data_IF_739487740282
#
_entry.id   IF_739487740282
#
_cell.length_a   1.000
_cell.length_b   1.000
_cell.length_c   1.000
_cell.angle_alpha   90.00
_cell.angle_beta   90.00
_cell.angle_gamma   90.00
#
_symmetry.space_group_name_H-M   'P 1'
#
loop_
_entity.id
_entity.type
_entity.pdbx_description
1 polymer ?
#
# COMPACT_ATOMS: atom_id res chain seq x y z
N UNK A 1 -26.76 -22.64 -11.83
CA UNK A 1 -26.32 -21.41 -12.64
C UNK A 1 -26.95 -19.80 -12.39
N UNK A 2 -27.90 -19.70 -11.99
CA UNK A 2 -28.23 -18.22 -11.39
C UNK A 2 -27.13 -17.67 -10.61
N UNK A 3 -26.89 -18.86 -9.42
CA UNK A 3 -25.69 -18.26 -8.47
C UNK A 3 -24.46 -18.04 -8.34
N UNK A 4 -23.90 -18.85 -9.98
CA UNK A 4 -22.53 -17.94 -9.91
C UNK A 4 -22.52 -16.99 -11.02
N UNK A 5 -23.68 -16.35 -11.93
CA UNK A 5 -23.56 -15.42 -12.06
C UNK A 5 -23.45 -14.15 -11.21
N UNK A 6 -24.54 -13.97 -10.39
CA UNK A 6 -24.44 -13.23 -9.42
C UNK A 6 -23.20 -12.73 -8.55
N UNK A 7 -22.19 -14.36 -8.59
CA UNK A 7 -21.14 -14.15 -7.49
C UNK A 7 -19.58 -13.75 -8.90
N UNK A 8 -20.30 -13.61 -9.62
CA UNK A 8 -19.41 -13.07 -11.16
C UNK A 8 -19.69 -11.49 -10.92
N UNK A 9 -20.99 -11.23 -11.08
CA UNK A 9 -21.18 -9.57 -10.96
C UNK A 9 -20.93 -9.03 -9.72
N UNK A 10 -20.73 -9.97 -8.89
CA UNK A 10 -20.49 -9.43 -7.36
C UNK A 10 -18.98 -8.93 -7.20
N UNK A 11 -18.32 -10.04 -8.33
CA UNK A 11 -16.41 -9.71 -8.20
C UNK A 11 -15.96 -8.52 -9.04
N UNK A 12 -17.09 -8.44 -10.21
CA UNK A 12 -16.95 -7.60 -11.00
C UNK A 12 -17.82 -6.47 -11.25
N UNK A 13 -18.03 -5.94 -9.70
CA UNK A 13 -18.25 -5.32 -9.12
C UNK A 13 -17.52 -5.01 -7.93
N UNK A 14 -17.14 -5.38 -7.26
CA UNK A 14 -15.24 -5.25 -6.57
C UNK A 14 -14.54 -5.23 -7.25
N UNK A 15 -14.28 -5.46 -8.01
CA UNK A 15 -12.82 -5.06 -9.09
C UNK A 15 -12.41 -3.76 -9.30
N UNK A 16 -13.18 -3.26 -10.27
CA UNK A 16 -13.84 -1.87 -10.91
C UNK A 16 -14.08 -1.27 -9.49
N UNK A 17 -14.37 -1.47 -8.27
CA UNK A 17 -14.67 -0.37 -7.01
C UNK A 17 -13.14 -0.06 -6.56
N UNK A 18 -12.52 -1.51 -6.59
CA UNK A 18 -11.15 -1.68 -5.95
C UNK A 18 -10.24 -0.92 -7.08
N UNK A 19 -10.38 -0.88 -8.12
CA UNK A 19 -8.88 -0.07 -9.25
C UNK A 19 -9.90 1.35 -9.07
N UNK A 20 -10.83 1.97 -9.46
CA UNK A 20 -11.38 3.35 -9.41
C UNK A 20 -10.99 4.05 -7.90
N UNK A 21 -11.13 3.08 -7.05
CA UNK A 21 -10.43 4.01 -5.55
C UNK A 21 -9.33 3.71 -5.42
N UNK A 22 -8.32 2.84 -5.98
CA UNK A 22 -7.23 3.00 -5.98
C UNK A 22 -6.38 3.99 -6.53
N UNK A 23 -6.95 3.83 -8.36
CA UNK A 23 -6.28 5.13 -8.97
C UNK A 23 -6.70 6.70 -8.70
N UNK A 24 -7.67 6.56 -8.11
CA UNK A 24 -8.54 8.31 -7.14
C UNK A 24 -7.04 8.16 -6.39
N UNK A 25 -6.78 7.93 -5.39
CA UNK A 25 -5.81 7.67 -3.88
C UNK A 25 -4.67 7.51 -4.92
N UNK A 26 -3.80 6.62 -5.63
CA UNK A 26 -2.63 6.60 -6.45
C UNK A 26 -2.60 7.74 -7.15
N UNK A 27 -3.41 8.06 -7.71
CA UNK A 27 -3.25 9.42 -8.83
C UNK A 27 -3.18 10.73 -8.46
N UNK A 28 -3.87 10.67 -7.03
CA UNK A 28 -3.92 11.97 -6.65
C UNK A 28 -2.21 12.22 -5.98
N UNK A 29 -1.36 13.64 -6.35
CA UNK A 29 -0.09 13.62 -6.15
C UNK A 29 0.47 14.28 -4.89
N UNK A 30 1.15 12.53 -4.26
CA UNK A 30 1.49 12.40 -2.83
C UNK A 30 2.62 14.07 -2.81
N UNK A 31 3.05 14.06 -1.12
CA UNK A 31 4.21 14.95 -0.92
C UNK A 31 5.56 14.60 -1.82
N UNK A 32 5.73 13.53 -2.28
CA UNK A 32 6.81 12.88 -2.48
C UNK A 32 6.95 13.23 -3.73
N UNK A 33 5.78 12.93 -5.01
CA UNK A 33 5.57 13.72 -6.19
C UNK A 33 5.70 14.88 -6.04
N UNK A 34 5.39 15.58 -5.57
CA UNK A 34 5.21 16.92 -5.34
C UNK A 34 6.87 17.91 -4.97
N UNK A 35 7.37 17.36 -4.65
CA UNK A 35 8.88 17.52 -3.92
C UNK A 35 10.04 17.53 -4.89
N UNK A 36 9.63 15.82 -5.83
CA UNK A 36 10.41 15.43 -7.19
C UNK A 36 10.23 16.69 -8.39
N UNK A 37 8.59 17.19 -8.54
CA UNK A 37 8.67 17.86 -9.46
C UNK A 37 8.88 19.36 -8.92
N UNK A 38 9.13 19.96 -7.71
CA UNK A 38 9.86 20.79 -7.36
C UNK A 38 10.69 21.02 -7.60
N UNK A 39 11.83 19.66 -7.12
CA UNK A 39 13.24 19.57 -7.31
C UNK A 39 13.55 19.40 -8.27
N UNK A 40 12.80 18.92 -9.66
CA UNK A 40 12.91 18.91 -11.25
C UNK A 40 12.34 20.50 -11.83
N UNK A 41 11.76 20.87 -11.33
CA UNK A 41 11.72 22.32 -11.58
C UNK A 41 12.57 23.32 -11.03
N UNK A 42 13.42 23.15 -10.08
CA UNK A 42 14.91 24.48 -9.27
C UNK A 42 16.08 23.97 -10.13
N UNK A 43 16.05 22.45 -9.79
CA UNK A 43 17.46 21.90 -9.98
C UNK A 43 17.46 20.80 -11.50
N UNK A 44 17.34 20.96 -12.32
CA UNK A 44 16.85 19.98 -13.59
C UNK A 44 16.42 18.39 -13.19
N UNK A 45 16.79 17.69 -14.71
CA UNK A 45 15.88 16.33 -14.83
C UNK A 45 17.18 15.28 -13.93
N UNK A 46 18.62 15.71 -13.67
CA UNK A 46 19.77 14.90 -13.49
C UNK A 46 19.35 14.66 -12.16
N UNK A 47 19.50 15.90 -11.57
CA UNK A 47 19.06 16.34 -9.82
C UNK A 47 17.73 15.24 -9.31
N UNK A 48 16.78 16.04 -9.75
CA UNK A 48 15.20 15.32 -9.69
C UNK A 48 15.54 13.67 -9.64
N UNK A 49 16.12 12.89 -10.71
CA UNK A 49 16.35 11.58 -11.10
C UNK A 49 16.94 10.60 -10.01
N UNK A 50 17.99 11.52 -9.72
CA UNK A 50 18.83 10.67 -8.58
C UNK A 50 18.02 11.25 -7.24
N UNK A 51 17.24 12.10 -6.90
CA UNK A 51 16.47 12.52 -5.93
C UNK A 51 15.67 11.74 -5.55
N UNK A 52 14.59 10.95 -6.68
CA UNK A 52 13.49 10.38 -7.00
C UNK A 52 14.02 8.84 -6.83
N UNK A 53 15.10 8.44 -7.27
CA UNK A 53 16.04 7.02 -6.83
C UNK A 53 16.29 6.93 -5.26
N UNK A 54 16.47 8.10 -4.92
CA UNK A 54 17.02 7.92 -3.10
C UNK A 54 15.67 7.65 -2.68
N UNK A 55 14.45 8.08 -2.97
CA UNK A 55 13.06 8.26 -2.47
C UNK A 55 12.56 6.92 -2.53
N UNK A 56 12.63 5.90 -3.65
CA UNK A 56 12.11 4.78 -4.20
C UNK A 56 13.18 4.00 -3.49
N UNK A 57 14.13 3.79 -3.18
CA UNK A 57 15.21 2.90 -2.96
C UNK A 57 15.13 3.05 -1.35
N UNK A 58 15.03 4.05 -0.50
CA UNK A 58 14.63 4.70 0.85
C UNK A 58 13.34 3.97 1.22
N UNK A 59 12.17 3.98 0.50
CA UNK A 59 11.45 3.40 0.73
C UNK A 59 10.78 1.95 0.66
N UNK A 60 11.47 1.25 -0.09
CA UNK A 60 11.61 -0.12 -0.48
C UNK A 60 12.93 -0.55 0.78
N UNK A 61 13.72 0.07 1.12
CA UNK A 61 14.27 -0.48 2.41
C UNK A 61 13.81 -0.67 3.78
N UNK A 62 12.77 0.86 4.01
CA UNK A 62 12.10 0.68 4.88
C UNK A 62 11.40 -0.63 4.85
N UNK A 63 9.86 -0.48 3.55
CA UNK A 63 9.49 -1.97 3.75
C UNK A 63 9.76 -2.95 3.56
N UNK A 64 11.10 -3.32 3.63
CA UNK A 64 11.99 -4.61 4.01
C UNK A 64 11.83 -4.64 5.14
N UNK A 65 12.51 -3.97 5.84
CA UNK A 65 12.87 -3.93 7.42
C UNK A 65 11.51 -4.09 8.42
N UNK A 66 10.67 -2.96 7.36
CA UNK A 66 9.17 -3.38 8.26
C UNK A 66 8.61 -4.80 8.29
N UNK A 67 8.72 -5.22 7.07
CA UNK A 67 7.85 -6.78 6.55
C UNK A 67 8.87 -7.97 7.38
N UNK A 68 10.06 -7.82 7.35
CA UNK A 68 10.74 -8.86 8.10
C UNK A 68 10.68 -8.10 9.55
N UNK A 69 10.83 -7.13 9.94
CA UNK A 69 10.59 -6.86 11.31
C UNK A 69 9.10 -7.82 12.17
N UNK A 70 8.00 -7.38 11.66
CA UNK A 70 6.88 -7.98 11.84
C UNK A 70 7.02 -9.33 11.70
N UNK A 71 7.08 -10.06 10.70
CA UNK A 71 7.20 -11.47 11.04
C UNK A 71 8.15 -11.92 12.11
N UNK A 72 9.55 -11.34 12.35
CA UNK A 72 10.20 -11.57 13.41
C UNK A 72 9.51 -11.58 14.86
N UNK A 73 8.99 -10.47 14.80
CA UNK A 73 7.43 -10.32 16.04
C UNK A 73 6.67 -11.44 16.45
N UNK A 74 6.38 -11.67 15.44
CA UNK A 74 5.29 -12.31 15.26
C UNK A 74 5.71 -14.02 15.57
N UNK A 75 6.92 -14.55 14.55
CA UNK A 75 7.44 -15.53 15.08
C UNK A 75 8.27 -15.79 16.87
N UNK A 76 8.51 -14.63 17.47
CA UNK A 76 9.14 -14.57 18.33
C UNK A 76 7.47 -14.58 19.79
N UNK A 77 7.06 -14.41 19.65
CA UNK A 77 5.47 -14.03 20.07
C UNK A 77 4.68 -14.68 19.61
N UNK A 78 4.34 -15.69 19.70
CA UNK A 78 2.66 -16.73 18.70
C UNK A 78 1.35 -16.21 19.12
N UNK A 79 1.77 -15.77 20.59
CA UNK A 79 0.20 -15.22 21.47
C UNK A 79 -0.25 -14.06 20.52
N UNK A 80 0.67 -13.38 19.99
CA UNK A 80 0.75 -11.60 19.51
C UNK A 80 -0.59 -11.96 18.07
N UNK A 81 0.34 -13.13 17.41
CA UNK A 81 -1.14 -13.14 16.28
C UNK A 81 -2.37 -13.77 16.16
N UNK A 82 -2.68 -14.35 17.63
CA UNK A 82 -3.82 -14.88 18.19
C UNK A 82 -4.76 -13.58 18.36
N UNK A 83 -4.34 -12.64 19.47
CA UNK A 83 -4.32 -11.14 19.73
C UNK A 83 -4.78 -10.82 18.59
N UNK A 84 -3.92 -9.73 17.94
CA UNK A 84 -4.26 -9.65 16.47
C UNK A 84 -5.21 -9.95 15.49
N UNK A 85 -5.96 -11.16 15.64
CA UNK A 85 -6.69 -11.89 14.75
C UNK A 85 -7.78 -11.54 15.78
N UNK A 86 -8.08 -11.55 16.93
CA UNK A 86 -9.21 -11.23 17.73
C UNK A 86 -9.49 -10.06 17.40
N UNK A 87 -8.40 -9.27 17.62
CA UNK A 87 -8.70 -7.43 17.75
C UNK A 87 -9.00 -7.01 16.22
N UNK A 88 -8.18 -7.27 15.10
CA UNK A 88 -8.99 -7.46 13.68
C UNK A 88 -10.35 -8.03 13.38
N UNK A 89 -10.54 -8.75 14.16
CA UNK A 89 -12.18 -9.46 13.79
C UNK A 89 -13.04 -8.42 14.84
N UNK A 90 -12.87 -7.80 15.70
CA UNK A 90 -13.47 -6.81 16.75
C UNK A 90 -13.86 -5.85 15.92
N UNK A 91 -12.94 -5.20 15.16
CA UNK A 91 -12.71 -4.11 14.42
C UNK A 91 -13.95 -4.65 12.91
N UNK A 92 -13.55 -5.38 12.39
CA UNK A 92 -14.74 -5.46 11.08
C UNK A 92 -16.07 -5.98 11.84
N UNK A 93 -16.15 -6.05 12.70
CA UNK A 93 -17.51 -6.48 13.26
C UNK A 93 -18.16 -5.69 13.99
N UNK A 94 -17.11 -4.59 14.23
CA UNK A 94 -17.78 -2.93 14.60
C UNK A 94 -17.79 -2.20 12.97
#
# INVERSE_FOLDING_TARGET
>A
MAGQVLLDQQLWQQLLALVLASAIVMGSPGPATISVTAVGAAFGLRDSLRYASGIVVGTVLVLLVVATGIMAVLAALPKLAALLAVVSAAYILY
#
